data_IF_822151982656
#
_entry.id   IF_822151982656
#
_cell.length_a   1.000
_cell.length_b   1.000
_cell.length_c   1.000
_cell.angle_alpha   90.00
_cell.angle_beta   90.00
_cell.angle_gamma   90.00
#
_symmetry.space_group_name_H-M   'P 1'
#
loop_
_entity.id
_entity.type
_entity.pdbx_description
1 polymer ?
#
# COMPACT_ATOMS: atom_id res chain seq x y z
N UNK A 1 11.19 -9.90 20.40
CA UNK A 1 12.19 -9.82 19.53
C UNK A 1 11.99 -9.88 18.11
N UNK A 2 11.17 -9.68 17.42
CA UNK A 2 10.04 -9.88 16.44
C UNK A 2 8.98 -8.90 15.76
N UNK A 3 8.62 -7.87 16.68
CA UNK A 3 7.96 -6.89 16.53
C UNK A 3 8.09 -5.30 15.50
N UNK A 4 9.20 -5.85 15.58
CA UNK A 4 9.96 -4.90 14.56
C UNK A 4 9.71 -5.16 12.97
N UNK A 5 9.27 -6.56 12.51
CA UNK A 5 9.34 -6.79 11.41
C UNK A 5 7.80 -7.49 11.26
N UNK A 6 7.03 -7.46 11.81
CA UNK A 6 5.65 -7.63 11.73
C UNK A 6 4.76 -6.59 11.08
N UNK A 7 5.14 -5.27 10.74
CA UNK A 7 4.49 -4.31 10.15
C UNK A 7 5.17 -4.30 8.65
N UNK A 8 6.32 -4.85 8.01
CA UNK A 8 6.83 -5.69 6.92
C UNK A 8 6.15 -6.79 6.29
N UNK A 9 6.36 -8.09 7.08
CA UNK A 9 5.45 -9.23 7.10
C UNK A 9 3.95 -9.05 6.98
N UNK A 10 2.95 -8.45 7.50
CA UNK A 10 1.94 -7.79 7.37
C UNK A 10 1.65 -7.04 5.72
N UNK A 11 2.61 -6.10 4.98
CA UNK A 11 2.51 -5.79 4.25
C UNK A 11 2.87 -7.16 2.98
N UNK A 12 3.75 -7.63 3.50
CA UNK A 12 4.11 -8.33 2.52
C UNK A 12 3.00 -9.45 2.15
N UNK A 13 2.54 -10.38 3.51
CA UNK A 13 1.55 -10.94 3.26
C UNK A 13 -0.01 -10.80 2.68
N UNK A 14 0.18 -8.76 2.55
CA UNK A 14 -0.88 -8.84 2.24
C UNK A 14 -0.93 -8.97 0.40
N UNK A 15 0.35 -8.12 0.06
CA UNK A 15 0.47 -8.24 -1.14
C UNK A 15 0.96 -10.09 -2.19
N UNK A 16 1.25 -10.55 -1.30
CA UNK A 16 1.41 -12.11 -1.37
C UNK A 16 -0.34 -12.78 -1.46
N UNK A 17 -1.26 -12.41 -0.91
CA UNK A 17 -2.52 -12.83 -0.98
C UNK A 17 -3.33 -12.28 -2.24
N UNK A 18 -2.69 -10.92 -2.61
CA UNK A 18 -3.76 -10.34 -3.81
C UNK A 18 -3.08 -10.41 -4.86
N UNK A 19 -1.70 -10.60 -4.82
CA UNK A 19 -0.94 -10.76 -6.19
C UNK A 19 -1.10 -12.11 -6.82
N UNK A 20 -1.79 -12.80 -7.26
CA UNK A 20 -2.90 -14.17 -7.46
C UNK A 20 -4.20 -13.26 -8.11
N UNK A 21 -4.52 -12.80 -7.52
CA UNK A 21 -6.04 -11.62 -8.02
C UNK A 21 -5.42 -10.97 -9.39
N UNK A 22 -3.75 -10.84 -9.64
CA UNK A 22 -3.96 -10.23 -11.00
C UNK A 22 -4.42 -11.43 -12.11
N UNK A 23 -4.61 -12.41 -12.06
CA UNK A 23 -4.98 -13.24 -13.23
C UNK A 23 -6.24 -13.55 -13.51
N UNK A 24 -7.09 -12.53 -12.77
CA UNK A 24 -8.74 -12.76 -13.62
C UNK A 24 -8.77 -11.41 -13.74
N UNK A 25 -7.82 -10.03 -14.06
CA UNK A 25 -8.43 -9.24 -14.51
C UNK A 25 -7.24 -8.91 -15.91
N UNK A 26 -7.53 -7.56 -16.83
CA UNK A 26 -6.53 -6.96 -17.42
C UNK A 26 -5.27 -6.53 -17.10
N UNK A 27 -4.89 -6.77 -15.81
CA UNK A 27 -3.47 -7.05 -15.37
C UNK A 27 -3.02 -5.26 -14.65
N UNK A 28 -2.81 -5.63 -13.32
CA UNK A 28 -2.61 -4.15 -13.07
C UNK A 28 -1.34 -3.68 -12.87
N UNK A 29 -0.10 -4.54 -12.64
CA UNK A 29 1.08 -4.46 -12.96
C UNK A 29 1.26 -4.86 -14.53
N UNK A 30 0.83 -4.94 -15.09
CA UNK A 30 0.51 -4.85 -16.83
C UNK A 30 0.77 -2.97 -16.61
N UNK A 31 -0.06 -2.49 -15.67
CA UNK A 31 -0.67 -0.74 -15.87
C UNK A 31 0.56 -0.11 -15.24
N UNK A 32 1.68 -0.44 -15.15
CA UNK A 32 2.35 0.14 -13.95
C UNK A 32 2.57 1.67 -14.01
N UNK A 33 2.42 1.89 -15.72
CA UNK A 33 2.55 4.17 -15.91
C UNK A 33 0.63 4.89 -15.36
N UNK A 34 0.00 3.64 -15.33
CA UNK A 34 -1.43 4.22 -14.71
C UNK A 34 -1.25 4.32 -13.23
N UNK A 35 -0.94 3.24 -12.81
CA UNK A 35 -0.69 2.91 -11.05
C UNK A 35 0.25 3.65 -10.73
N UNK A 36 1.08 4.45 -11.20
CA UNK A 36 2.35 5.04 -10.97
C UNK A 36 1.45 6.74 -10.71
N UNK A 37 0.94 6.84 -12.05
CA UNK A 37 0.28 8.33 -12.04
C UNK A 37 -0.69 8.32 -11.30
N UNK A 38 -1.73 7.39 -10.22
CA UNK A 38 -3.01 7.37 -9.48
C UNK A 38 -2.30 7.30 -8.66
N UNK A 39 -1.48 6.60 -7.98
CA UNK A 39 -1.20 6.15 -7.04
C UNK A 39 0.09 7.45 -6.15
N UNK A 40 1.01 7.61 -7.06
CA UNK A 40 2.21 8.67 -6.75
C UNK A 40 1.66 9.93 -6.40
N UNK A 41 0.46 10.51 -6.20
CA UNK A 41 -0.19 12.19 -6.25
C UNK A 41 -0.56 12.06 -5.01
N UNK A 42 -1.38 10.82 -4.68
CA UNK A 42 -2.10 10.66 -3.47
C UNK A 42 -1.14 10.64 -2.35
N UNK A 43 -0.17 9.51 -2.62
CA UNK A 43 0.55 8.78 -1.92
C UNK A 43 1.56 10.13 -1.19
N UNK A 44 1.99 10.55 -2.23
CA UNK A 44 2.68 12.68 -1.60
C UNK A 44 1.87 13.48 -0.68
N UNK A 45 0.82 13.36 -1.12
CA UNK A 45 0.04 14.83 0.06
C UNK A 45 -0.30 13.70 1.17
N UNK A 46 -0.59 12.63 1.33
CA UNK A 46 -0.66 12.02 2.56
C UNK A 46 0.26 11.66 3.14
N UNK A 47 1.91 11.45 2.45
CA UNK A 47 2.89 10.82 3.32
C UNK A 47 3.35 12.69 3.77
N UNK A 48 3.34 14.35 3.23
CA UNK A 48 3.20 15.00 3.29
C UNK A 48 2.44 15.25 4.75
N UNK A 49 1.12 15.18 4.66
CA UNK A 49 0.25 15.37 5.27
C UNK A 49 0.41 14.28 6.97
N UNK A 50 0.93 13.24 6.58
CA UNK A 50 1.56 12.23 7.93
C UNK A 50 2.45 12.88 8.52
N UNK A 51 3.54 13.59 7.88
CA UNK A 51 4.71 14.29 8.65
C UNK A 51 4.18 15.55 8.95
N UNK A 52 3.13 16.18 8.68
CA UNK A 52 2.92 17.49 9.37
C UNK A 52 2.24 17.06 10.51
N UNK A 53 1.23 16.14 10.50
CA UNK A 53 0.67 15.56 12.09
C UNK A 53 1.47 14.82 12.82
N UNK A 54 2.61 14.58 12.49
CA UNK A 54 3.88 13.50 13.71
C UNK A 54 4.39 14.89 14.10
N UNK A 55 4.84 16.06 13.27
CA UNK A 55 5.81 17.51 13.70
C UNK A 55 5.01 17.65 14.61
N UNK A 56 3.44 18.01 14.55
CA UNK A 56 2.42 18.41 15.33
C UNK A 56 2.14 17.62 16.81
N UNK A 57 2.88 16.56 16.82
CA UNK A 57 2.73 15.69 18.10
C UNK A 57 1.15 15.21 17.83
N UNK A 58 0.22 15.20 16.92
CA UNK A 58 -0.82 14.93 16.83
C UNK A 58 -1.05 13.26 17.37
N UNK A 59 0.21 12.59 16.92
CA UNK A 59 0.59 11.10 17.18
C UNK A 59 1.68 11.04 16.82
N UNK A 60 2.19 9.85 17.57
CA UNK A 60 3.29 9.25 17.28
C UNK A 60 3.89 8.31 16.85
N UNK A 61 5.04 7.79 16.10
CA UNK A 61 5.00 6.09 15.39
C UNK A 61 5.76 5.93 16.95
N UNK A 62 5.31 4.29 17.39
CA UNK A 62 5.91 3.76 17.81
C UNK A 62 7.11 3.10 17.56
N UNK A 63 8.44 3.34 18.06
CA UNK A 63 9.45 2.72 17.59
C UNK A 63 9.57 1.28 17.80
N UNK A 64 8.84 0.91 18.73
CA UNK A 64 8.79 -0.98 18.78
C UNK A 64 8.67 -1.62 18.03
N UNK A 65 7.58 -0.94 16.49
CA UNK A 65 7.31 -1.90 15.86
C UNK A 65 7.86 -1.52 14.67
N UNK A 66 8.78 -0.74 14.27
CA UNK A 66 9.30 0.04 13.34
C UNK A 66 10.85 -0.51 13.13
N UNK A 67 11.60 -1.10 11.95
CA UNK A 67 13.30 -0.76 12.10
C UNK A 67 13.90 0.15 12.28
N UNK A 68 13.70 1.06 12.80
CA UNK A 68 14.07 2.36 12.67
C UNK A 68 15.32 3.02 11.71
N UNK A 69 14.76 2.28 10.47
CA UNK A 69 15.29 2.82 8.50
C UNK A 69 14.46 3.96 8.81
N UNK A 70 15.01 5.65 9.34
CA UNK A 70 14.36 6.60 8.51
C UNK A 70 14.71 7.15 6.97
N UNK A 71 13.66 7.33 6.87
CA UNK A 71 14.22 8.12 5.27
C UNK A 71 14.47 9.70 5.50
N UNK A 72 14.95 10.49 4.79
CA UNK A 72 15.18 11.79 4.88
C UNK A 72 13.68 12.56 5.42
N UNK A 73 13.76 12.93 6.72
CA UNK A 73 12.29 13.57 7.53
C UNK A 73 11.63 12.70 8.62
N UNK A 74 12.50 11.45 8.84
CA UNK A 74 12.06 10.82 10.18
C UNK A 74 10.87 10.03 9.78
N UNK A 75 10.74 9.92 8.31
CA UNK A 75 9.40 8.91 7.75
C UNK A 75 9.98 7.51 8.06
N UNK A 76 9.42 6.69 8.37
CA UNK A 76 9.48 4.82 8.33
C UNK A 76 9.41 4.32 7.02
N UNK A 77 10.60 3.53 6.79
CA UNK A 77 9.99 3.13 5.46
C UNK A 77 8.58 1.99 4.94
N UNK A 78 8.26 2.17 6.36
CA UNK A 78 7.19 1.07 6.06
C UNK A 78 6.20 1.53 6.02
N UNK A 79 5.93 3.15 6.27
CA UNK A 79 5.10 3.97 5.98
C UNK A 79 4.82 4.24 4.28
N UNK A 80 5.98 4.38 3.80
CA UNK A 80 5.90 4.81 2.34
C UNK A 80 5.57 3.29 1.95
N UNK A 81 5.72 2.64 2.36
CA UNK A 81 5.35 1.14 1.58
C UNK A 81 4.07 1.05 1.95
N UNK A 82 3.44 1.43 2.87
CA UNK A 82 2.06 1.51 3.04
C UNK A 82 1.25 2.22 2.45
N UNK A 83 1.55 3.48 2.35
CA UNK A 83 0.81 4.37 0.88
C UNK A 83 1.38 3.62 -0.51
N UNK A 84 1.78 2.88 -0.68
CA UNK A 84 2.26 2.33 -1.84
C UNK A 84 1.31 0.86 -2.11
N UNK A 85 1.62 -0.37 -1.40
CA UNK A 85 1.29 -1.52 -1.54
C UNK A 85 -0.09 -1.60 -0.95
N UNK A 86 -0.81 -0.70 -0.25
CA UNK A 86 -2.23 -0.82 0.26
C UNK A 86 -3.21 -0.40 -0.78
N UNK A 87 -3.13 0.79 -2.11
CA UNK A 87 -3.85 0.72 -2.91
C UNK A 87 -3.32 0.41 -3.91
N UNK A 88 -2.30 -0.47 -4.40
CA UNK A 88 -1.74 -1.69 -5.14
C UNK A 88 -3.00 -2.55 -4.82
N UNK A 89 -3.03 -3.25 -3.56
CA UNK A 89 -3.64 -4.45 -2.83
C UNK A 89 -5.01 -3.87 -3.34
N UNK A 90 -5.81 -2.79 -3.10
CA UNK A 90 -7.12 -2.07 -3.15
C UNK A 90 -7.89 -2.58 -5.11
N UNK A 91 -6.61 -1.73 -5.71
CA UNK A 91 -6.77 -2.08 -7.42
C UNK A 91 -6.86 -3.44 -7.83
N UNK A 92 -5.95 -4.24 -7.07
CA UNK A 92 -6.20 -5.71 -7.69
C UNK A 92 -7.51 -6.41 -7.38
N UNK A 93 -8.05 -5.98 -5.96
CA UNK A 93 -8.70 -6.55 -5.77
C UNK A 93 -10.14 -5.67 -6.32
N UNK A 94 -10.16 -4.91 -6.75
CA UNK A 94 -11.63 -4.04 -7.76
C UNK A 94 -11.20 -4.59 -8.81
N UNK A 95 -10.06 -5.03 -9.42
CA UNK A 95 -10.01 -5.14 -11.06
C UNK A 95 -10.32 -6.37 -11.13
N UNK A 96 -9.81 -7.90 -10.09
CA UNK A 96 -10.77 -9.20 -9.53
C UNK A 96 -12.08 -9.17 -9.83
N UNK A 97 -12.79 -8.83 -8.53
CA UNK A 97 -14.28 -8.17 -8.27
C UNK A 97 -15.01 -7.63 -9.65
N UNK A 98 -14.86 -6.71 -10.32
CA UNK A 98 -15.45 -6.35 -11.46
C UNK A 98 -15.40 -7.11 -12.38
N UNK A 99 -13.84 -7.93 -13.07
CA UNK A 99 -13.91 -8.61 -13.69
C UNK A 99 -14.81 -10.11 -13.65
N UNK A 100 -14.98 -10.71 -12.70
CA UNK A 100 -15.68 -11.55 -12.34
C UNK A 100 -17.44 -11.25 -12.02
N UNK A 101 -17.35 -9.72 -11.61
CA UNK A 101 -19.23 -9.91 -11.99
C UNK A 101 -19.52 -9.40 -13.09
N UNK A 102 -18.48 -8.98 -13.94
CA UNK A 102 -19.22 -8.62 -15.33
C UNK A 102 -19.54 -9.85 -16.17
N UNK A 103 -18.58 -11.40 -15.95
CA UNK A 103 -18.75 -12.37 -16.34
C UNK A 103 -19.80 -12.83 -15.63
N UNK A 104 -20.28 -12.94 -14.03
CA UNK A 104 -21.61 -13.18 -13.94
C UNK A 104 -22.59 -12.64 -15.02
N UNK A 105 -22.71 -11.18 -14.66
CA UNK A 105 -24.11 -10.66 -15.13
C UNK A 105 -24.11 -11.13 -17.02
N UNK A 106 -23.18 -11.60 -17.88
CA UNK A 106 -22.89 -12.26 -19.07
C UNK A 106 -23.74 -13.40 -19.17
N UNK A 107 -23.88 -14.50 -17.92
CA UNK A 107 -24.30 -15.14 -17.94
C UNK A 107 -26.24 -14.67 -17.62
#
# INVERSE_FOLDING_TARGET
>A
MTDRWQYLLVLAACLAITAPLEMFGPGVYRQWRRLVTAVWPVAAVFLLWDEIAIAAHVWTYNGAYITGLSIPFHVPIEEVLFFIVIPICALLTYNAVSTILERVNRR
#
